data_IF_564382312757
#
_entry.id   IF_564382312757
#
_cell.length_a   1.000
_cell.length_b   1.000
_cell.length_c   1.000
_cell.angle_alpha   90.00
_cell.angle_beta   90.00
_cell.angle_gamma   90.00
#
_symmetry.space_group_name_H-M   'P 1'
#
loop_
_entity.id
_entity.type
_entity.pdbx_description
1 polymer ?
#
# COMPACT_ATOMS: atom_id res chain seq x y z
N UNK A 1 -1.52 9.06 25.17
CA UNK A 1 -0.89 9.36 23.34
C UNK A 1 -2.56 10.43 22.98
N UNK A 2 -2.86 10.98 22.40
CA UNK A 2 -4.25 11.28 21.13
C UNK A 2 -4.22 10.58 20.13
N UNK A 3 -5.52 9.98 20.43
CA UNK A 3 -5.88 8.82 19.13
C UNK A 3 -5.79 9.77 18.02
N UNK A 4 -4.40 9.22 17.12
CA UNK A 4 -4.55 9.68 15.62
C UNK A 4 -5.46 9.09 14.71
N UNK A 5 -5.26 10.90 14.16
CA UNK A 5 -6.51 11.10 13.40
C UNK A 5 -6.61 10.57 12.25
N UNK A 6 -7.35 9.96 10.97
CA UNK A 6 -7.11 9.50 9.96
C UNK A 6 -6.63 10.05 8.86
N UNK A 7 -5.79 9.76 7.85
CA UNK A 7 -5.22 10.02 6.82
C UNK A 7 -6.14 9.88 5.84
N UNK A 8 -6.01 10.86 4.91
CA UNK A 8 -7.24 11.48 3.58
C UNK A 8 -6.45 11.17 1.89
N UNK A 9 -6.28 9.98 1.38
CA UNK A 9 -5.38 10.07 -0.21
C UNK A 9 -6.00 10.14 -0.98
N UNK A 10 -6.25 10.89 -2.00
CA UNK A 10 -6.91 10.78 -3.10
C UNK A 10 -5.49 10.17 -4.68
N UNK A 11 -6.30 9.27 -5.52
CA UNK A 11 -5.26 8.59 -6.56
C UNK A 11 -6.11 8.41 -8.01
N UNK A 12 -5.34 8.85 -8.95
CA UNK A 12 -5.99 8.04 -9.92
C UNK A 12 -6.26 6.75 -10.93
N UNK A 13 -7.22 6.15 -11.08
CA UNK A 13 -7.25 4.64 -11.34
C UNK A 13 -7.65 4.60 -12.95
N UNK A 14 -7.93 3.77 -13.89
CA UNK A 14 -8.45 3.44 -14.95
C UNK A 14 -9.65 3.26 -15.09
N UNK A 15 -10.15 2.14 -13.58
CA UNK A 15 -11.43 1.64 -13.50
C UNK A 15 -11.46 1.05 -12.97
N UNK A 16 -12.73 2.11 -11.93
CA UNK A 16 -13.22 2.01 -10.61
C UNK A 16 -13.73 0.36 -10.52
N UNK A 17 -14.08 -0.50 -11.40
CA UNK A 17 -13.96 -1.78 -11.33
C UNK A 17 -12.96 -2.80 -10.63
N UNK A 18 -11.94 -2.59 -11.40
CA UNK A 18 -10.62 -2.98 -11.63
C UNK A 18 -10.34 -2.63 -9.59
N UNK A 19 -10.62 -1.42 -9.26
CA UNK A 19 -10.68 -0.74 -8.24
C UNK A 19 -11.11 -1.76 -6.94
N UNK A 20 -12.32 -1.88 -7.19
CA UNK A 20 -13.50 -2.68 -5.82
C UNK A 20 -12.18 -4.22 -6.57
N UNK A 21 -12.24 -4.77 -7.03
CA UNK A 21 -11.72 -5.66 -7.10
C UNK A 21 -10.56 -6.16 -6.11
N UNK A 22 -9.48 -5.14 -6.34
CA UNK A 22 -8.06 -4.84 -5.88
C UNK A 22 -8.50 -4.58 -4.33
N UNK A 23 -8.96 -3.54 -4.17
CA UNK A 23 -8.92 -2.81 -2.92
C UNK A 23 -10.09 -3.49 -1.84
N UNK A 24 -10.84 -3.45 -2.37
CA UNK A 24 -12.17 -4.46 -1.69
C UNK A 24 -11.85 -5.66 -1.56
N UNK A 25 -12.00 -6.34 -2.71
CA UNK A 25 -11.83 -7.71 -2.32
C UNK A 25 -10.39 -8.84 -1.99
N UNK A 26 -9.53 -8.06 -2.75
CA UNK A 26 -8.04 -8.55 -2.82
C UNK A 26 -7.57 -8.32 -1.35
N UNK A 27 -7.31 -6.72 -1.17
CA UNK A 27 -6.60 -6.05 0.07
C UNK A 27 -8.09 -6.22 1.31
N UNK A 28 -9.21 -6.68 0.95
CA UNK A 28 -10.07 -6.72 2.29
C UNK A 28 -10.42 -5.27 2.63
N UNK A 29 -10.50 -4.32 1.83
CA UNK A 29 -10.61 -2.74 2.42
C UNK A 29 -11.94 -2.37 2.11
N UNK A 30 -13.22 -2.28 2.99
CA UNK A 30 -14.35 -1.55 3.19
C UNK A 30 -14.45 -0.87 1.62
N UNK A 31 -15.55 -0.68 1.30
CA UNK A 31 -16.40 0.10 0.03
C UNK A 31 -16.69 1.28 1.09
N UNK A 32 -16.39 2.44 1.08
CA UNK A 32 -17.48 3.49 1.13
C UNK A 32 -18.31 4.59 0.86
N UNK A 33 -18.12 5.41 0.58
CA UNK A 33 -19.25 6.42 -0.58
C UNK A 33 -18.40 5.79 -1.59
N UNK A 34 -19.61 6.48 -3.01
CA UNK A 34 -19.06 6.37 -4.24
C UNK A 34 -19.89 7.03 -5.13
N UNK A 35 -19.50 7.04 -6.51
CA UNK A 35 -19.81 7.54 -7.92
C UNK A 35 -19.59 6.95 -8.89
N UNK A 36 -20.30 7.89 -9.87
CA UNK A 36 -19.74 6.83 -11.41
C UNK A 36 -18.08 7.38 -11.47
N UNK A 37 -17.55 8.18 -11.03
CA UNK A 37 -16.72 8.73 -11.45
C UNK A 37 -15.35 8.50 -9.84
N UNK A 38 -15.86 7.91 -8.77
CA UNK A 38 -14.81 7.53 -7.42
C UNK A 38 -15.58 6.84 -6.64
N UNK A 39 -14.82 6.21 -5.78
CA UNK A 39 -15.17 5.00 -4.41
C UNK A 39 -13.70 5.80 -3.37
N UNK A 40 -14.59 5.63 -2.36
CA UNK A 40 -13.34 6.01 -0.91
C UNK A 40 -13.59 4.22 -0.60
N UNK A 41 -12.85 4.11 -0.28
CA UNK A 41 -12.74 2.50 0.86
C UNK A 41 -11.67 2.81 2.28
N UNK A 42 -11.87 2.33 3.30
CA UNK A 42 -11.17 2.19 4.40
C UNK A 42 -10.38 1.62 4.36
N UNK A 43 -9.23 2.28 4.50
CA UNK A 43 -7.88 1.28 4.24
C UNK A 43 -7.24 1.27 5.25
N UNK A 44 -7.48 0.75 6.22
CA UNK A 44 -7.06 0.26 7.26
C UNK A 44 -6.96 0.99 8.75
N UNK A 45 -8.04 1.60 8.14
CA UNK A 45 -8.99 3.11 9.27
C UNK A 45 -8.40 4.59 8.93
N UNK A 46 -8.01 4.53 7.64
CA UNK A 46 -7.45 5.60 6.59
C UNK A 46 -8.67 5.42 5.43
N UNK A 47 -8.57 6.87 5.08
CA UNK A 47 -9.54 7.10 3.71
C UNK A 47 -8.71 7.12 2.87
N UNK A 48 -8.58 6.38 1.45
CA UNK A 48 -8.73 6.34 0.35
C UNK A 48 -9.46 6.04 -0.55
N UNK A 49 -9.37 7.42 -1.49
CA UNK A 49 -10.03 7.65 -2.59
C UNK A 49 -9.76 7.71 -4.23
N UNK A 50 -10.27 6.49 -4.98
CA UNK A 50 -9.98 5.99 -6.31
C UNK A 50 -10.83 7.10 -6.94
N UNK A 51 -10.41 8.24 -7.80
CA UNK A 51 -10.85 8.85 -8.74
C UNK A 51 -10.61 7.94 -10.36
N UNK A 52 -11.67 7.65 -11.44
CA UNK A 52 -11.72 7.53 -12.60
C UNK A 52 -11.09 8.68 -13.39
N UNK A 53 -9.82 7.94 -14.05
CA UNK A 53 -8.96 9.36 -14.30
C UNK A 53 -8.20 8.54 -14.93
N UNK A 54 -8.31 7.75 -16.40
CA UNK A 54 -7.33 6.69 -17.43
C UNK A 54 -6.17 7.51 -17.55
N UNK A 55 -6.36 8.63 -17.96
CA UNK A 55 -5.20 9.72 -18.53
C UNK A 55 -4.53 9.71 -17.69
N UNK A 56 -4.73 9.75 -16.14
CA UNK A 56 -3.77 10.04 -15.19
C UNK A 56 -3.27 8.83 -14.53
N UNK A 57 -3.67 7.68 -15.25
CA UNK A 57 -3.26 6.49 -14.82
C UNK A 57 -2.03 5.82 -15.29
N UNK A 58 -1.43 4.64 -15.14
CA UNK A 58 0.13 4.44 -15.16
C UNK A 58 1.07 4.22 -14.11
N UNK A 59 2.69 3.79 -14.76
CA UNK A 59 3.76 4.04 -13.88
C UNK A 59 3.99 4.83 -13.47
N UNK A 60 4.37 5.26 -12.79
CA UNK A 60 4.98 6.40 -12.18
C UNK A 60 6.74 6.37 -12.92
N UNK A 61 7.58 7.95 -12.39
CA UNK A 61 9.01 7.76 -12.27
C UNK A 61 9.73 6.86 -11.37
N UNK A 62 10.24 5.60 -11.27
CA UNK A 62 11.74 5.34 -10.21
C UNK A 62 12.99 5.97 -9.34
N UNK A 63 13.47 5.82 -8.57
CA UNK A 63 14.65 5.67 -8.03
C UNK A 63 15.36 4.79 -7.25
N UNK A 64 16.55 4.90 -7.47
CA UNK A 64 17.49 4.04 -7.23
C UNK A 64 17.73 4.16 -5.88
N UNK A 65 17.10 2.63 -4.94
CA UNK A 65 16.71 3.10 -3.40
C UNK A 65 17.52 1.47 -2.91
N UNK A 66 19.09 1.33 -2.05
CA UNK A 66 19.41 -0.03 -2.01
C UNK A 66 19.16 -1.22 -3.28
N UNK A 67 19.62 -0.49 -4.22
CA UNK A 67 19.77 -1.02 -5.68
C UNK A 67 18.43 -1.65 -6.09
N UNK A 68 17.81 -0.89 -5.69
CA UNK A 68 15.80 -1.32 -6.16
C UNK A 68 15.75 -0.08 -6.89
N UNK A 69 14.74 -0.10 -7.87
CA UNK A 69 13.93 0.88 -8.86
C UNK A 69 12.60 0.99 -8.06
N UNK A 70 12.87 1.94 -6.80
CA UNK A 70 11.73 2.15 -6.37
C UNK A 70 10.85 3.00 -7.05
N UNK A 71 9.59 3.08 -6.79
CA UNK A 71 8.43 4.03 -7.53
C UNK A 71 8.71 5.35 -6.68
N UNK A 72 8.65 6.27 -7.09
CA UNK A 72 8.98 7.80 -6.28
C UNK A 72 7.54 7.86 -5.28
N UNK A 73 6.47 7.90 -6.73
CA UNK A 73 4.94 7.89 -5.80
C UNK A 73 4.17 6.77 -5.45
N UNK A 74 4.32 6.35 -3.86
CA UNK A 74 3.91 5.24 -3.28
C UNK A 74 3.13 5.81 -2.16
N UNK A 75 2.07 4.69 -2.04
CA UNK A 75 1.47 5.03 -0.59
C UNK A 75 1.14 3.43 0.39
N UNK A 76 0.74 3.59 1.33
CA UNK A 76 0.45 2.52 1.81
C UNK A 76 0.67 2.64 3.44
N UNK A 77 0.34 1.59 4.30
CA UNK A 77 0.25 1.45 5.93
C UNK A 77 1.51 0.83 5.95
N UNK A 78 2.04 1.50 7.33
CA UNK A 78 2.69 0.78 8.53
C UNK A 78 1.72 -0.01 9.34
N UNK A 79 1.67 -1.46 9.27
CA UNK A 79 1.48 -2.20 9.81
C UNK A 79 1.85 -3.07 11.22
N UNK A 80 0.98 -3.56 11.64
CA UNK A 80 2.48 -4.72 12.86
C UNK A 80 2.81 -6.05 12.18
N UNK A 81 3.43 -5.80 12.68
CA UNK A 81 4.68 -7.07 12.09
C UNK A 81 3.68 -8.46 11.17
N UNK A 82 2.40 -9.11 12.45
CA UNK A 82 1.51 -10.06 11.90
C UNK A 82 0.99 -10.20 10.98
N UNK A 83 0.04 -8.82 11.09
CA UNK A 83 -0.84 -8.21 9.74
C UNK A 83 0.18 -8.18 8.78
N UNK A 84 0.79 -7.59 8.67
CA UNK A 84 2.02 -7.48 7.53
C UNK A 84 2.64 -9.11 6.46
N UNK A 85 2.66 -10.05 7.72
CA UNK A 85 3.05 -11.29 7.16
C UNK A 85 2.09 -11.74 6.60
N UNK A 86 0.23 -11.65 7.49
CA UNK A 86 -0.37 -12.05 6.74
C UNK A 86 -0.90 -11.68 5.19
N UNK A 87 -0.90 -10.37 5.09
CA UNK A 87 -0.67 -9.63 4.00
C UNK A 87 -0.15 -9.96 2.87
N UNK A 88 1.24 -10.26 3.23
CA UNK A 88 2.14 -10.72 2.29
C UNK A 88 2.00 -11.89 1.64
N UNK A 89 1.55 -13.27 2.51
CA UNK A 89 0.93 -15.02 2.32
C UNK A 89 -0.24 -14.20 1.49
N UNK A 90 -1.15 -13.57 1.56
CA UNK A 90 -2.39 -13.09 1.19
C UNK A 90 -2.09 -12.77 -0.29
N UNK A 91 -1.30 -12.23 -0.68
CA UNK A 91 -0.96 -11.22 -1.92
C UNK A 91 0.23 -12.52 -3.16
N UNK A 92 1.38 -13.15 -2.36
CA UNK A 92 1.65 -14.21 -2.84
C UNK A 92 0.81 -15.30 -3.59
N UNK A 93 -0.10 -15.43 -2.42
CA UNK A 93 -1.23 -16.58 -3.18
C UNK A 93 -1.95 -16.31 -4.13
N UNK A 94 -2.60 -14.52 -4.05
CA UNK A 94 -2.82 -14.21 -5.26
C UNK A 94 -2.56 -14.10 -6.57
N UNK A 95 -0.96 -14.62 -6.49
CA UNK A 95 -0.26 -14.19 -8.01
C UNK A 95 0.70 -12.85 -8.26
N UNK A 96 0.33 -12.13 -6.73
CA UNK A 96 1.02 -10.40 -6.89
C UNK A 96 2.33 -10.23 -7.25
N UNK A 97 2.45 -9.11 -8.72
CA UNK A 97 3.74 -9.35 -9.30
C UNK A 97 4.50 -8.43 -8.13
N UNK A 98 5.51 -8.48 -7.35
CA UNK A 98 5.91 -7.77 -6.79
C UNK A 98 7.45 -6.65 -7.54
N UNK A 99 7.18 -5.32 -7.31
CA UNK A 99 8.37 -4.82 -7.71
C UNK A 99 9.17 -5.04 -6.52
N UNK A 100 9.45 -5.09 -4.84
CA UNK A 100 10.23 -5.90 -4.20
C UNK A 100 9.20 -6.63 -3.35
N UNK A 101 10.07 -7.64 -3.19
CA UNK A 101 9.36 -9.02 -2.98
C UNK A 101 9.01 -9.00 -1.50
N UNK A 102 8.26 -9.15 -0.56
CA UNK A 102 8.05 -9.18 0.79
C UNK A 102 9.33 -9.89 1.38
N UNK A 103 10.16 -8.64 2.83
CA UNK A 103 11.03 -9.30 3.26
C UNK A 103 11.18 -8.51 4.68
N UNK A 104 12.25 -9.00 5.61
CA UNK A 104 12.64 -8.38 7.00
C UNK A 104 13.74 -8.04 6.60
N UNK A 105 14.12 -6.99 7.11
CA UNK A 105 15.56 -5.72 7.18
C UNK A 105 16.18 -6.42 8.37
N UNK A 106 17.38 -6.41 8.71
CA UNK A 106 17.76 -6.52 10.10
C UNK A 106 17.31 -7.32 11.37
N UNK A 107 16.77 -8.64 10.75
CA UNK A 107 16.39 -9.49 11.32
C UNK A 107 17.04 -9.96 12.50
N UNK A 108 16.32 -9.95 13.77
CA UNK A 108 17.32 -9.90 15.36
C UNK A 108 17.96 -8.82 15.77
N UNK A 109 18.23 -7.87 14.74
CA UNK A 109 18.66 -6.49 15.25
C UNK A 109 17.62 -5.26 15.42
N UNK A 110 18.33 -4.74 16.15
CA UNK A 110 17.56 -3.15 16.30
C UNK A 110 17.77 -2.62 15.03
N UNK A 111 16.32 -2.29 14.65
CA UNK A 111 16.35 -1.89 13.03
C UNK A 111 15.38 -2.80 12.51
N UNK A 112 14.90 -3.60 13.04
CA UNK A 112 14.06 -4.86 12.47
C UNK A 112 12.58 -4.09 11.23
N UNK A 113 12.51 -4.21 10.63
CA UNK A 113 11.65 -3.35 9.45
C UNK A 113 11.37 -5.19 8.21
N UNK A 114 10.38 -4.75 7.88
CA UNK A 114 9.68 -5.41 7.28
C UNK A 114 9.45 -4.38 5.99
N UNK A 115 9.11 -4.72 4.62
CA UNK A 115 8.91 -3.98 3.62
C UNK A 115 8.64 -4.78 2.39
N UNK A 116 7.60 -4.22 1.43
CA UNK A 116 7.19 -5.21 -0.17
C UNK A 116 6.69 -4.11 -0.74
N UNK A 117 7.18 -4.25 -1.91
CA UNK A 117 6.11 -3.29 -2.87
C UNK A 117 5.72 -4.01 -4.17
N UNK A 118 4.71 -3.19 -4.72
CA UNK A 118 3.82 -4.08 -5.91
C UNK A 118 2.53 -2.80 -6.14
N UNK A 119 2.23 -2.99 -6.85
CA UNK A 119 1.10 -1.94 -8.09
C UNK A 119 -0.28 -2.52 -8.06
N UNK A 120 -1.12 -1.49 -7.70
CA UNK A 120 -2.42 -1.66 -8.35
C UNK A 120 -2.79 -2.28 -9.89
N UNK A 121 -4.08 -2.27 -10.68
CA UNK A 121 -4.39 -2.40 -11.71
C UNK A 121 -4.21 -1.07 -12.50
N UNK A 122 -4.65 -0.25 -11.94
CA UNK A 122 -3.88 1.25 -12.52
C UNK A 122 -2.58 1.88 -12.54
N UNK A 123 -1.70 1.20 -12.10
CA UNK A 123 0.00 1.09 -11.80
C UNK A 123 0.22 2.15 -10.51
N UNK A 124 -0.97 2.18 -9.89
CA UNK A 124 0.16 3.40 -8.58
C UNK A 124 0.99 2.34 -7.53
N UNK A 125 1.86 2.56 -7.31
CA UNK A 125 3.31 1.52 -6.39
C UNK A 125 1.98 1.53 -4.77
N UNK A 126 1.77 0.65 -4.34
CA UNK A 126 1.83 -0.01 -2.95
C UNK A 126 2.87 0.00 -1.84
N UNK A 127 3.49 0.44 -0.72
CA UNK A 127 4.67 -0.02 -0.05
C UNK A 127 3.74 -0.51 1.08
N UNK A 128 3.65 -1.54 1.49
CA UNK A 128 3.72 -2.01 2.71
C UNK A 128 4.53 -2.06 3.86
N UNK A 129 4.72 -1.47 5.13
CA UNK A 129 6.16 -1.37 5.98
C UNK A 129 5.35 -2.11 7.34
N UNK A 130 6.19 -2.68 8.15
CA UNK A 130 5.94 -3.06 9.49
C UNK A 130 7.76 -2.91 10.05
N UNK A 131 7.24 -2.61 11.48
CA UNK A 131 8.59 -2.61 12.50
C UNK A 131 8.36 -3.50 13.38
N UNK A 132 9.31 -4.09 14.12
CA UNK A 132 9.87 -4.83 15.38
C UNK A 132 9.09 -3.68 16.37
N UNK A 133 9.66 -2.64 15.98
CA UNK A 133 9.84 -1.65 17.23
C UNK A 133 9.42 -0.48 16.66
N UNK A 134 7.71 0.03 16.75
CA UNK A 134 7.31 1.29 16.29
C UNK A 134 8.03 2.69 16.94
N UNK A 135 8.62 2.76 17.87
CA UNK A 135 9.54 4.32 18.04
C UNK A 135 10.71 4.01 16.82
N UNK A 136 10.72 3.45 15.92
CA UNK A 136 11.87 3.31 15.08
C UNK A 136 11.24 3.91 13.99
N UNK A 137 9.58 4.19 14.28
CA UNK A 137 9.30 4.26 12.20
C UNK A 137 10.12 5.84 12.10
N UNK A 138 10.12 6.68 13.47
CA UNK A 138 10.59 7.99 13.04
C UNK A 138 11.65 8.59 13.63
N UNK A 139 12.28 7.33 13.87
CA UNK A 139 13.99 7.69 14.46
C UNK A 139 14.57 8.40 13.58
N UNK A 140 15.56 9.29 14.35
CA UNK A 140 16.34 10.21 13.13
C UNK A 140 17.50 9.67 13.06
#
# INVERSE_FOLDING_TARGET
>A
MAALSPFHLAFPVASLSDARRFYGELLGCPEGRSSDAWVDFDFFGHQIVAHLAPDEAGLNATSAVDGHNVPVRHFGVVLDMPVWSELADKLRAAGTQFVIEPYVRFKGEVGEQATMFFHDPSGNALEFKAFADRSQLFAK
#
